data_IF_084511266800
#
_entry.id   IF_084511266800
#
_cell.length_a   1.000
_cell.length_b   1.000
_cell.length_c   1.000
_cell.angle_alpha   90.00
_cell.angle_beta   90.00
_cell.angle_gamma   90.00
#
_symmetry.space_group_name_H-M   'P 1'
#
loop_
_entity.id
_entity.type
_entity.pdbx_description
1 polymer ?
#
# COMPACT_ATOMS: atom_id res chain seq x y z
N UNK A 1 43.57 -1.63 -50.44
CA UNK A 1 42.40 -2.45 -49.77
C UNK A 1 42.26 -2.49 -48.34
N UNK A 2 43.30 -1.75 -47.57
CA UNK A 2 43.14 -1.73 -46.17
C UNK A 2 42.14 -0.23 -45.68
N UNK A 3 42.10 0.14 -46.17
CA UNK A 3 41.27 1.38 -45.42
C UNK A 3 39.73 1.52 -46.03
N UNK A 4 39.36 0.91 -47.09
CA UNK A 4 38.31 0.62 -47.41
C UNK A 4 37.43 0.11 -46.34
N UNK A 5 37.57 -0.92 -45.70
CA UNK A 5 37.34 -1.97 -44.99
C UNK A 5 36.70 -0.67 -43.08
N UNK A 6 37.87 -0.03 -42.66
CA UNK A 6 38.07 1.12 -41.96
C UNK A 6 36.99 1.77 -42.08
N UNK A 7 36.40 2.23 -42.87
CA UNK A 7 35.63 3.19 -43.17
C UNK A 7 33.72 2.98 -43.42
N UNK A 8 33.97 1.85 -43.40
CA UNK A 8 32.40 1.02 -43.57
C UNK A 8 32.23 0.33 -42.03
N UNK A 9 33.39 0.08 -41.61
CA UNK A 9 32.44 -0.21 -40.01
C UNK A 9 32.06 1.26 -39.06
N UNK A 10 32.84 2.59 -39.50
CA UNK A 10 32.23 3.84 -39.00
C UNK A 10 31.38 4.18 -39.30
N UNK A 11 30.91 3.67 -40.54
CA UNK A 11 29.06 4.38 -40.60
C UNK A 11 27.93 3.46 -40.54
N UNK A 12 28.39 1.87 -39.85
CA UNK A 12 27.62 1.00 -39.51
C UNK A 12 27.27 1.20 -38.31
N UNK A 13 28.05 1.52 -37.23
CA UNK A 13 28.00 2.47 -35.85
C UNK A 13 27.05 3.66 -35.69
N UNK A 14 26.61 4.51 -36.52
CA UNK A 14 25.83 5.52 -36.41
C UNK A 14 24.13 5.15 -36.40
N UNK A 15 23.77 4.16 -36.62
CA UNK A 15 22.25 3.70 -37.03
C UNK A 15 21.94 3.36 -35.86
N UNK A 16 22.39 3.23 -34.37
CA UNK A 16 21.63 2.49 -33.39
C UNK A 16 21.88 3.40 -32.31
N UNK A 17 20.64 4.19 -32.49
CA UNK A 17 20.29 5.30 -31.63
C UNK A 17 19.31 6.10 -31.54
N UNK A 18 17.92 5.39 -31.88
CA UNK A 18 16.88 6.43 -31.90
C UNK A 18 15.89 5.09 -31.02
N UNK A 19 16.44 4.62 -30.03
CA UNK A 19 15.52 3.95 -29.25
C UNK A 19 14.69 4.79 -27.57
N UNK A 20 13.79 5.57 -28.81
CA UNK A 20 13.24 6.47 -27.94
C UNK A 20 12.15 5.52 -26.80
N UNK A 21 13.33 5.24 -25.37
CA UNK A 21 12.30 4.81 -24.32
C UNK A 21 11.06 5.90 -24.26
N UNK A 22 10.08 5.39 -24.50
CA UNK A 22 8.70 5.73 -23.99
C UNK A 22 8.60 5.83 -22.88
N UNK A 23 8.14 5.96 -21.96
CA UNK A 23 7.77 6.11 -20.33
C UNK A 23 6.65 5.27 -20.81
N UNK A 24 6.75 4.27 -19.94
CA UNK A 24 5.42 3.75 -20.25
C UNK A 24 4.66 3.97 -18.69
N UNK A 25 4.02 4.12 -19.22
CA UNK A 25 2.89 5.26 -18.24
C UNK A 25 1.67 4.00 -17.75
N UNK A 26 2.70 2.80 -17.73
CA UNK A 26 1.76 2.14 -16.82
C UNK A 26 0.95 2.18 -15.46
N UNK A 27 -0.15 2.15 -15.64
CA UNK A 27 -1.25 2.44 -14.78
C UNK A 27 0.00 1.71 -13.20
N UNK A 28 -0.19 2.36 -12.23
CA UNK A 28 0.65 2.01 -11.13
C UNK A 28 0.04 1.09 -10.34
N UNK A 29 -0.09 0.03 -11.28
CA UNK A 29 -0.85 -1.69 -9.96
C UNK A 29 -0.32 -1.18 -8.78
N UNK A 30 -1.83 -1.18 -7.79
CA UNK A 30 -1.54 -1.22 -6.50
C UNK A 30 -0.75 -2.61 -6.36
N UNK A 31 0.33 -2.89 -5.37
CA UNK A 31 1.16 -3.60 -5.03
C UNK A 31 1.46 -3.71 -3.34
N UNK A 32 0.35 -4.77 -2.97
CA UNK A 32 0.00 -4.74 -1.74
C UNK A 32 1.38 -5.19 -0.94
N UNK A 33 2.73 -5.87 -1.66
CA UNK A 33 3.58 -6.49 -0.55
C UNK A 33 4.61 -5.57 -0.33
N UNK A 34 4.79 -4.55 -1.47
CA UNK A 34 5.31 -2.96 -1.41
C UNK A 34 4.52 -2.27 -0.66
N UNK A 35 3.23 -1.94 -0.49
CA UNK A 35 2.68 -1.05 0.05
C UNK A 35 3.24 -1.91 2.07
N UNK A 36 3.09 -2.87 2.10
CA UNK A 36 3.22 -3.87 3.42
C UNK A 36 4.43 -3.05 3.88
N UNK A 37 5.83 -3.38 2.83
CA UNK A 37 7.61 -3.02 3.02
C UNK A 37 7.07 -1.39 3.58
N UNK A 38 6.73 -0.83 2.60
CA UNK A 38 6.92 0.92 3.00
C UNK A 38 6.63 0.70 4.21
N UNK A 39 5.18 0.00 4.86
CA UNK A 39 4.01 0.76 6.04
C UNK A 39 5.34 0.42 7.24
N UNK A 40 6.40 -0.82 6.96
CA UNK A 40 6.56 -1.64 8.41
C UNK A 40 8.42 -0.59 8.34
N UNK A 41 8.70 -0.26 6.98
CA UNK A 41 9.94 0.71 7.17
C UNK A 41 9.92 1.94 8.09
N UNK A 42 8.41 2.35 7.44
CA UNK A 42 7.73 3.86 8.01
C UNK A 42 7.50 3.66 10.01
N UNK A 43 7.00 2.51 9.97
CA UNK A 43 6.67 2.35 11.51
C UNK A 43 8.35 2.08 12.09
N UNK A 44 9.28 1.49 11.41
CA UNK A 44 10.55 1.30 12.16
C UNK A 44 10.87 2.25 12.38
N UNK A 45 11.01 3.63 11.20
CA UNK A 45 11.47 4.84 11.37
C UNK A 45 10.93 5.57 12.34
N UNK A 46 9.83 6.16 12.42
CA UNK A 46 8.78 6.78 13.21
C UNK A 46 8.50 6.57 14.83
N UNK A 47 8.54 4.53 15.10
CA UNK A 47 8.62 4.48 16.37
C UNK A 47 10.16 4.15 16.66
N UNK A 48 11.01 4.26 16.21
CA UNK A 48 12.37 3.88 16.41
C UNK A 48 12.89 2.44 16.98
N UNK A 49 12.66 1.43 16.24
CA UNK A 49 12.48 0.17 16.81
C UNK A 49 14.11 -0.55 16.28
N UNK A 50 14.42 -0.87 16.85
CA UNK A 50 15.56 -1.70 16.90
C UNK A 50 15.71 -2.82 16.29
N UNK A 51 16.43 -3.45 15.35
CA UNK A 51 16.22 -4.82 14.39
C UNK A 51 15.81 -6.02 14.87
N UNK A 52 15.78 -6.42 16.31
CA UNK A 52 15.40 -7.30 17.04
C UNK A 52 13.90 -7.01 17.60
N UNK A 53 13.84 -5.60 18.25
CA UNK A 53 11.74 -5.48 17.98
C UNK A 53 11.42 -5.57 17.29
N UNK A 54 11.90 -4.83 15.92
CA UNK A 54 11.33 -5.40 14.68
C UNK A 54 11.43 -6.39 14.40
N UNK A 55 11.69 -7.47 14.59
CA UNK A 55 11.66 -8.99 14.04
C UNK A 55 10.73 -9.88 15.24
N UNK A 56 10.57 -9.64 16.27
CA UNK A 56 9.52 -9.81 17.36
C UNK A 56 8.35 -9.25 17.14
N UNK A 57 8.14 -7.87 16.78
CA UNK A 57 6.81 -7.44 16.59
C UNK A 57 6.26 -7.79 15.46
N UNK A 58 7.15 -7.57 14.14
CA UNK A 58 6.16 -7.45 12.97
C UNK A 58 5.30 -8.64 12.62
N UNK A 59 6.07 -10.16 12.88
CA UNK A 59 5.52 -11.10 12.85
C UNK A 59 3.61 -11.03 13.46
N UNK A 60 3.36 -10.54 14.58
CA UNK A 60 2.30 -10.23 15.20
C UNK A 60 1.77 -9.27 14.72
N UNK A 61 1.90 -8.27 14.20
CA UNK A 61 0.86 -7.21 13.19
C UNK A 61 0.83 -7.61 12.48
N UNK A 62 1.70 -8.21 11.55
CA UNK A 62 1.03 -9.39 10.42
C UNK A 62 -0.17 -9.59 10.41
N UNK A 63 -0.16 -10.75 11.98
CA UNK A 63 -1.49 -11.84 12.08
C UNK A 63 -2.90 -10.53 11.89
N UNK A 64 -2.44 -9.67 13.28
CA UNK A 64 -3.25 -8.44 13.38
C UNK A 64 -3.95 -8.17 12.16
N UNK A 65 -3.02 -7.55 10.72
CA UNK A 65 -3.54 -7.42 9.89
C UNK A 65 -4.10 -8.49 8.75
N UNK A 66 -3.74 -9.23 8.25
CA UNK A 66 -4.17 -10.65 8.07
C UNK A 66 -5.91 -10.80 8.32
N UNK A 67 -5.81 -10.86 9.59
CA UNK A 67 -7.26 -10.62 10.30
C UNK A 67 -8.12 -9.92 10.28
N UNK A 68 -7.87 -8.46 10.05
CA UNK A 68 -8.52 -7.34 9.62
C UNK A 68 -8.98 -7.69 8.40
N UNK A 69 -8.11 -7.81 7.77
CA UNK A 69 -8.18 -7.74 5.68
C UNK A 69 -9.58 -8.67 5.49
N UNK A 70 -9.87 -9.66 6.30
CA UNK A 70 -10.90 -10.59 5.86
C UNK A 70 -12.28 -10.18 6.11
N UNK A 71 -12.13 -8.86 7.18
CA UNK A 71 -13.84 -8.30 7.04
C UNK A 71 -13.93 -7.02 6.28
N UNK A 72 -12.64 -6.10 5.80
CA UNK A 72 -12.22 -5.48 5.06
C UNK A 72 -12.97 -6.06 3.69
N UNK A 73 -12.60 -7.08 3.62
CA UNK A 73 -12.85 -8.07 2.02
C UNK A 73 -14.20 -8.15 2.17
N UNK A 74 -15.04 -8.70 3.04
CA UNK A 74 -16.46 -8.64 3.20
C UNK A 74 -17.18 -7.36 3.09
N UNK A 75 -16.59 -6.26 3.65
CA UNK A 75 -16.95 -5.47 3.15
C UNK A 75 -16.96 -4.52 1.51
N UNK A 76 -16.22 -4.87 0.92
CA UNK A 76 -16.33 -4.58 -0.70
C UNK A 76 -17.15 -5.41 -1.63
N UNK A 77 -17.63 -6.40 -0.92
CA UNK A 77 -18.40 -7.48 -1.97
C UNK A 77 -19.56 -6.43 -1.97
N UNK A 78 -20.24 -5.06 -1.09
CA UNK A 78 -20.89 -4.78 -1.47
C UNK A 78 -21.00 -3.14 -1.79
N UNK A 79 -19.76 -2.95 -3.11
CA UNK A 79 -19.45 -1.65 -3.55
C UNK A 79 -20.21 -1.58 -5.01
N UNK A 80 -20.78 -2.49 -5.53
CA UNK A 80 -21.60 -2.71 -6.82
C UNK A 80 -23.05 -3.36 -6.23
N UNK A 81 -23.20 -3.02 -5.03
CA UNK A 81 -24.86 -3.38 -4.78
C UNK A 81 -25.64 -2.11 -5.56
N UNK A 82 -27.05 -2.68 -5.49
CA UNK A 82 -28.20 -2.10 -6.41
C UNK A 82 -28.89 -0.89 -5.11
N UNK A 83 -28.44 0.53 -5.28
CA UNK A 83 -28.94 1.44 -3.85
C UNK A 83 -30.38 1.32 -4.34
N UNK A 84 -31.61 0.47 -4.92
CA UNK A 84 -33.01 0.66 -5.25
C UNK A 84 -33.18 -0.66 -4.29
N UNK A 85 -32.65 -1.57 -4.28
CA UNK A 85 -33.06 -2.92 -3.70
C UNK A 85 -32.84 -1.94 -1.84
N UNK A 86 -34.03 -2.07 -1.36
CA UNK A 86 -33.97 -1.70 -0.09
C UNK A 86 -33.18 -2.66 1.29
N UNK A 87 -34.02 -4.16 1.26
CA UNK A 87 -33.39 -5.42 1.78
C UNK A 87 -31.99 -5.74 1.33
N UNK A 88 -31.05 -5.58 0.09
CA UNK A 88 -29.94 -5.78 -0.20
C UNK A 88 -28.84 -4.35 0.47
N UNK A 89 -29.69 -3.59 0.67
CA UNK A 89 -28.72 -1.95 1.31
C UNK A 89 -28.97 -2.19 3.15
N UNK A 90 -30.22 -2.65 3.30
CA UNK A 90 -30.39 -3.06 5.16
C UNK A 90 -29.24 -4.01 5.21
N UNK A 91 -29.32 -5.05 4.83
CA UNK A 91 -28.01 -6.14 5.09
C UNK A 91 -26.88 -5.58 4.91
N UNK A 92 -26.22 -4.89 3.90
CA UNK A 92 -25.24 -4.02 3.52
C UNK A 92 -24.81 -3.62 4.62
N UNK A 93 -25.74 -2.30 5.60
CA UNK A 93 -25.43 -1.78 6.34
C UNK A 93 -25.13 -2.62 7.74
N UNK A 94 -26.21 -3.16 8.15
CA UNK A 94 -26.01 -4.36 9.28
C UNK A 94 -24.36 -5.21 9.00
N UNK A 95 -23.96 -5.89 7.87
CA UNK A 95 -22.76 -6.67 7.90
C UNK A 95 -21.55 -5.58 7.84
N UNK A 96 -21.41 -4.05 7.17
CA UNK A 96 -20.66 -3.54 7.16
C UNK A 96 -20.57 -2.86 9.10
N UNK A 97 -21.19 -2.61 9.67
CA UNK A 97 -21.49 -1.91 10.77
C UNK A 97 -20.73 -3.28 11.62
N UNK A 98 -21.56 -4.66 11.87
CA UNK A 98 -20.62 -5.56 12.43
C UNK A 98 -19.47 -6.42 11.98
N UNK A 99 -18.97 -5.86 11.04
CA UNK A 99 -17.55 -5.98 10.49
C UNK A 99 -16.36 -5.09 10.99
N UNK A 100 -16.90 -3.33 11.28
CA UNK A 100 -16.38 -2.43 11.60
C UNK A 100 -16.19 -2.77 13.10
N UNK A 101 -17.00 -3.00 13.77
CA UNK A 101 -16.60 -3.94 15.29
C UNK A 101 -15.81 -5.08 15.40
N UNK A 102 -15.69 -5.92 14.75
CA UNK A 102 -14.69 -7.22 14.18
C UNK A 102 -13.53 -6.63 14.35
N UNK A 103 -13.07 -5.40 13.81
CA UNK A 103 -11.93 -5.23 12.96
C UNK A 103 -11.53 -4.31 14.37
N UNK A 104 -12.31 -3.27 15.12
CA UNK A 104 -12.17 -2.82 16.01
C UNK A 104 -11.74 -3.47 17.34
N UNK A 105 -12.17 -4.59 18.04
CA UNK A 105 -12.26 -5.37 18.79
C UNK A 105 -10.62 -6.67 18.51
N UNK A 106 -10.11 -7.06 16.85
CA UNK A 106 -9.45 -7.64 16.47
C UNK A 106 -7.68 -6.61 17.10
N UNK A 107 -8.10 -4.69 16.95
CA UNK A 107 -7.43 -4.37 16.79
C UNK A 107 -7.11 -4.18 18.35
N UNK A 108 -8.24 -4.03 19.36
CA UNK A 108 -7.72 -3.87 20.87
C UNK A 108 -6.86 -5.13 21.25
N UNK A 109 -7.41 -6.48 20.73
CA UNK A 109 -6.68 -7.62 21.44
C UNK A 109 -4.93 -7.45 20.75
N UNK A 110 -5.23 -7.00 19.68
CA UNK A 110 -3.47 -6.98 19.44
C UNK A 110 -2.85 -5.70 20.04
N UNK A 111 -3.16 -4.51 20.42
CA UNK A 111 -2.53 -3.58 21.32
C UNK A 111 -1.89 -3.85 22.76
N UNK A 112 -3.53 -4.51 22.65
CA UNK A 112 -2.48 -5.46 24.61
C UNK A 112 -1.56 -6.24 24.04
N UNK A 113 -1.92 -6.97 22.97
CA UNK A 113 -0.38 -7.95 22.86
C UNK A 113 0.66 -7.30 22.41
N UNK A 114 1.10 -6.34 21.67
CA UNK A 114 1.96 -5.43 21.60
C UNK A 114 2.35 -5.04 22.45
N UNK A 115 1.81 -4.80 23.95
CA UNK A 115 2.49 -4.20 25.11
C UNK A 115 3.08 -4.89 26.34
N UNK A 116 2.71 -6.17 25.58
CA UNK A 116 3.71 -7.66 26.13
C UNK A 116 5.24 -7.50 25.38
N UNK A 117 5.58 -7.08 24.36
CA UNK A 117 6.34 -7.12 23.64
C UNK A 117 7.39 -6.47 23.24
N UNK A 118 6.63 -4.59 23.50
CA UNK A 118 6.98 -3.47 23.33
C UNK A 118 7.44 -2.85 24.68
N UNK A 119 7.98 -1.77 25.00
CA UNK A 119 7.56 -0.52 25.64
C UNK A 119 6.14 -0.03 25.27
N UNK A 120 5.28 0.53 26.06
CA UNK A 120 4.08 1.27 26.15
C UNK A 120 4.21 2.53 25.03
N UNK A 121 5.07 3.44 25.13
CA UNK A 121 5.46 4.56 24.59
C UNK A 121 5.81 4.02 23.54
N UNK A 122 6.67 2.95 22.74
CA UNK A 122 6.67 2.59 21.51
C UNK A 122 5.47 1.84 20.87
N UNK A 123 4.63 1.20 21.30
CA UNK A 123 3.33 1.06 20.87
C UNK A 123 2.74 1.78 20.75
N UNK A 124 2.45 3.35 21.16
CA UNK A 124 2.10 3.99 21.05
C UNK A 124 2.57 5.17 20.10
N UNK A 125 3.37 5.04 19.95
CA UNK A 125 4.35 5.89 18.73
C UNK A 125 4.00 5.06 17.21
N UNK A 126 3.89 3.33 17.12
CA UNK A 126 3.06 2.53 16.43
C UNK A 126 2.52 2.97 15.95
N UNK A 127 1.11 3.13 16.79
CA UNK A 127 -0.34 3.49 16.26
C UNK A 127 -0.20 4.52 15.66
N UNK A 128 0.40 5.87 16.09
CA UNK A 128 0.35 7.28 15.74
C UNK A 128 1.47 7.37 14.25
N UNK A 129 2.47 5.98 14.06
CA UNK A 129 3.12 6.10 12.61
C UNK A 129 1.82 5.31 11.77
N UNK A 130 1.26 4.35 12.04
CA UNK A 130 0.21 3.95 10.57
C UNK A 130 -1.00 4.99 10.37
N UNK A 131 -1.64 5.36 11.88
CA UNK A 131 -2.57 6.52 11.03
C UNK A 131 -1.61 7.38 10.08
N UNK A 132 -0.49 7.81 10.53
CA UNK A 132 0.56 9.34 10.11
C UNK A 132 0.45 8.32 8.33
N UNK A 133 0.76 7.36 8.31
CA UNK A 133 0.97 6.72 6.96
C UNK A 133 -0.15 6.82 6.27
N UNK A 134 -1.01 6.55 6.74
CA UNK A 134 -2.31 5.77 6.02
C UNK A 134 -2.52 7.28 5.68
N UNK A 135 -2.71 8.85 6.53
CA UNK A 135 -3.26 9.24 6.06
C UNK A 135 -2.36 9.94 4.96
N UNK A 136 -0.87 9.81 4.43
CA UNK A 136 0.20 10.32 4.00
C UNK A 136 -0.66 9.57 2.59
N UNK A 137 -0.78 8.60 2.14
CA UNK A 137 -0.92 7.59 1.24
C UNK A 137 -2.56 8.00 0.74
N UNK A 138 -3.81 8.06 1.57
CA UNK A 138 -4.75 9.39 1.08
C UNK A 138 -4.26 10.61 0.36
N UNK A 139 -3.37 11.52 0.47
CA UNK A 139 -3.11 12.27 0.16
C UNK A 139 -2.70 12.36 -1.60
N UNK A 140 -1.73 11.28 -1.16
CA UNK A 140 -0.94 10.82 -2.60
C UNK A 140 -1.82 10.99 -3.66
N UNK A 141 -3.20 9.21 -3.28
CA UNK A 141 -3.75 9.18 -4.04
C UNK A 141 -5.00 10.27 -4.49
N UNK A 142 -5.46 11.54 -3.56
CA UNK A 142 -5.80 12.46 -3.91
C UNK A 142 -5.22 13.48 -5.04
N UNK A 143 -3.57 13.46 -4.40
CA UNK A 143 -3.15 14.40 -5.69
C UNK A 143 -2.35 13.51 -7.23
N UNK A 144 -2.45 12.48 -7.22
CA UNK A 144 -2.39 11.80 -8.84
C UNK A 144 -3.99 11.38 -9.26
N UNK A 145 -4.85 11.61 -8.69
CA UNK A 145 -6.21 11.74 -9.12
C UNK A 145 -6.20 13.48 -10.01
N UNK A 146 -6.15 14.60 -9.35
CA UNK A 146 -5.94 15.51 -9.72
C UNK A 146 -5.35 15.91 -10.87
N UNK A 147 -4.13 15.36 -10.74
CA UNK A 147 -3.10 15.39 -12.33
C UNK A 147 -3.71 14.67 -13.33
N UNK A 148 -4.15 13.57 -12.87
CA UNK A 148 -4.94 12.91 -14.18
C UNK A 148 -6.10 13.30 -14.66
N UNK A 149 -7.00 14.55 -13.76
CA UNK A 149 -8.04 15.15 -14.39
C UNK A 149 -7.59 16.11 -15.42
N UNK A 150 -6.35 16.99 -14.81
CA UNK A 150 -6.04 18.41 -15.63
C UNK A 150 -5.43 17.79 -16.98
N UNK A 151 -4.89 16.49 -17.19
CA UNK A 151 -3.99 15.58 -18.12
C UNK A 151 -5.06 15.76 -19.16
N UNK A 152 -6.49 15.82 -18.97
CA UNK A 152 -7.56 14.89 -19.44
C UNK A 152 -8.33 16.15 -20.38
N UNK A 153 -8.21 17.41 -20.02
CA UNK A 153 -8.52 18.82 -20.21
C UNK A 153 -7.73 19.53 -21.36
#
# INVERSE_FOLDING_TARGET
MKHIFSVIFITFCLLVSSATAQPQRGQRRFNPQKFQAELEQFITTEAGLTPQESATFFPVYRDMRKKQMTYFAEGRRFRHLNVTDEKACEEAIRKNAANEVKIKEIQQTYHLQFLTILPACKVFKIIRAEEKFHRQMMRRVAMCRQQQQKVKK
#
